data_IF_761105005282
#
_entry.id   IF_761105005282
#
_cell.length_a   1.000
_cell.length_b   1.000
_cell.length_c   1.000
_cell.angle_alpha   90.00
_cell.angle_beta   90.00
_cell.angle_gamma   90.00
#
_symmetry.space_group_name_H-M   'P 1'
#
loop_
_entity.id
_entity.type
_entity.pdbx_description
1 polymer ?
#
# COMPACT_ATOMS: atom_id res chain seq x y z
N UNK A 1 34.77 18.08 36.20
CA UNK A 1 33.76 16.80 35.92
C UNK A 1 33.98 15.80 35.38
N UNK A 2 34.03 14.50 35.80
CA UNK A 2 33.92 13.19 35.02
C UNK A 2 33.37 13.44 33.53
N UNK A 3 34.35 13.25 32.64
CA UNK A 3 33.58 12.77 31.08
C UNK A 3 32.32 12.21 31.03
N UNK A 4 31.10 12.95 30.30
CA UNK A 4 29.85 12.26 30.18
C UNK A 4 29.96 11.20 29.71
N UNK A 5 29.43 9.73 30.23
CA UNK A 5 29.46 8.33 29.30
C UNK A 5 29.13 8.64 28.46
N UNK A 6 29.85 8.10 26.89
CA UNK A 6 30.07 8.36 25.58
C UNK A 6 28.07 7.81 25.17
N UNK A 7 27.77 9.24 24.81
CA UNK A 7 26.04 9.05 24.50
C UNK A 7 26.00 7.89 23.18
N UNK A 8 25.43 6.64 23.75
CA UNK A 8 25.62 5.27 22.50
C UNK A 8 25.09 5.92 21.19
N UNK A 9 24.96 6.34 19.99
CA UNK A 9 24.83 6.64 18.98
C UNK A 9 23.76 5.52 18.90
N UNK A 10 22.35 5.91 18.34
CA UNK A 10 21.61 4.76 18.00
C UNK A 10 21.63 5.16 16.14
N UNK A 11 21.83 3.79 16.05
CA UNK A 11 22.40 3.34 14.30
C UNK A 11 20.83 3.04 13.95
N UNK A 12 20.21 3.78 13.20
CA UNK A 12 19.30 2.86 11.79
C UNK A 12 19.69 2.61 10.97
N UNK A 13 19.36 1.23 10.87
CA UNK A 13 20.04 0.46 9.46
C UNK A 13 18.78 0.51 8.42
N UNK A 14 18.91 1.35 7.51
CA UNK A 14 17.83 1.22 6.48
C UNK A 14 18.30 0.82 4.86
N UNK A 15 17.72 -0.83 4.99
CA UNK A 15 17.97 -1.80 4.11
C UNK A 15 16.91 -1.60 2.77
N UNK A 16 17.57 -1.85 1.30
CA UNK A 16 16.32 -1.69 0.54
C UNK A 16 16.70 -2.34 -0.43
N UNK A 17 15.73 -3.28 -1.55
CA UNK A 17 15.76 -3.97 -2.61
C UNK A 17 14.53 -3.58 -3.28
N UNK A 18 15.53 -3.14 -4.62
CA UNK A 18 14.55 -2.97 -5.50
C UNK A 18 15.01 -4.15 -7.23
N UNK A 19 14.07 -5.13 -6.68
CA UNK A 19 14.76 -5.81 -7.94
C UNK A 19 14.05 -5.68 -9.28
N UNK A 20 15.30 -5.91 -10.54
CA UNK A 20 14.80 -5.21 -11.64
C UNK A 20 13.63 -6.25 -12.54
N UNK A 21 13.24 -7.29 -12.07
CA UNK A 21 12.35 -8.03 -12.46
C UNK A 21 10.45 -7.49 -12.15
N UNK A 22 10.84 -6.74 -11.14
CA UNK A 22 9.49 -6.02 -10.69
C UNK A 22 9.25 -4.58 -10.76
N UNK A 23 7.99 -4.04 -10.21
CA UNK A 23 7.65 -2.67 -10.40
C UNK A 23 8.60 -1.65 -9.57
N UNK A 24 9.37 -0.49 -10.03
CA UNK A 24 9.63 0.46 -9.43
C UNK A 24 9.40 0.93 -8.28
N UNK A 25 9.93 0.95 -6.86
CA UNK A 25 9.47 1.31 -6.12
C UNK A 25 10.32 2.71 -5.85
N UNK A 26 9.68 3.89 -4.88
CA UNK A 26 10.22 4.97 -4.72
C UNK A 26 11.10 5.08 -3.34
N UNK A 27 12.09 3.99 -3.22
CA UNK A 27 12.72 3.72 -1.80
C UNK A 27 13.94 4.89 -1.60
N UNK A 28 14.85 5.24 -3.02
CA UNK A 28 15.24 6.53 -2.68
C UNK A 28 14.68 7.77 -2.48
N UNK A 29 13.38 8.37 -2.66
CA UNK A 29 12.28 9.17 -1.68
C UNK A 29 12.41 8.81 -0.44
N UNK A 30 12.05 8.04 0.18
CA UNK A 30 12.00 7.06 1.33
C UNK A 30 12.88 7.50 2.41
N UNK A 31 14.29 6.73 1.40
CA UNK A 31 15.41 7.05 2.52
C UNK A 31 15.58 8.57 2.56
N UNK A 32 15.56 9.48 1.74
CA UNK A 32 15.90 10.59 1.74
C UNK A 32 14.71 11.45 3.02
N UNK A 33 13.85 10.90 2.99
CA UNK A 33 12.66 11.56 3.69
C UNK A 33 12.88 11.26 5.44
N UNK A 34 13.32 10.20 5.31
CA UNK A 34 14.08 9.46 6.66
C UNK A 34 15.38 10.19 7.34
N UNK A 35 16.06 10.58 6.52
CA UNK A 35 17.76 11.09 6.64
C UNK A 35 16.83 12.53 7.10
N UNK A 36 16.11 13.26 6.02
CA UNK A 36 16.03 14.91 6.59
C UNK A 36 14.94 14.97 7.44
N UNK A 37 13.93 14.12 8.09
CA UNK A 37 13.35 14.15 9.43
C UNK A 37 14.46 14.26 10.54
N UNK A 38 15.28 13.35 10.83
CA UNK A 38 16.45 13.51 11.62
C UNK A 38 17.25 13.97 11.83
N UNK A 39 17.77 14.50 10.94
CA UNK A 39 18.61 15.91 10.33
C UNK A 39 17.93 17.06 11.26
N UNK A 40 16.74 16.77 11.06
CA UNK A 40 16.39 18.08 11.51
C UNK A 40 15.48 18.12 12.93
N UNK A 41 15.81 16.71 13.48
CA UNK A 41 15.17 16.49 14.90
C UNK A 41 15.53 16.80 16.54
N UNK A 42 14.50 17.19 17.08
CA UNK A 42 15.34 17.21 18.81
C UNK A 42 16.48 16.71 18.84
N UNK A 43 16.64 15.46 18.82
CA UNK A 43 18.08 14.28 19.23
C UNK A 43 18.67 13.77 17.86
N UNK A 44 18.88 14.71 16.82
CA UNK A 44 19.69 14.55 15.60
C UNK A 44 20.76 13.74 16.29
N UNK A 45 21.47 14.28 16.72
CA UNK A 45 23.48 14.29 17.49
C UNK A 45 22.87 12.71 18.06
N UNK A 46 22.20 11.96 18.35
CA UNK A 46 22.07 10.63 18.70
C UNK A 46 21.51 9.64 17.93
N UNK A 47 21.01 9.86 16.62
CA UNK A 47 21.12 8.82 15.45
C UNK A 47 22.44 8.98 14.32
N UNK A 48 22.11 7.84 13.82
CA UNK A 48 23.06 7.71 13.09
C UNK A 48 22.39 6.72 11.31
N UNK A 49 22.40 7.14 10.16
CA UNK A 49 21.93 5.87 9.61
C UNK A 49 22.50 5.83 8.41
N UNK A 50 22.48 4.48 8.38
CA UNK A 50 23.16 3.38 7.70
C UNK A 50 22.05 3.29 6.82
N UNK A 51 22.97 3.45 5.33
CA UNK A 51 21.82 2.63 3.90
C UNK A 51 22.10 1.61 3.13
N UNK A 52 21.85 0.42 3.17
CA UNK A 52 22.32 -0.26 2.03
C UNK A 52 21.27 -0.27 0.87
N UNK A 53 21.33 -0.05 -0.26
CA UNK A 53 20.69 -0.42 -1.39
C UNK A 53 20.99 -2.09 -1.84
N UNK A 54 20.22 -2.48 -3.18
CA UNK A 54 20.11 -3.59 -3.58
C UNK A 54 20.57 -4.76 -2.47
N UNK A 55 19.45 -4.90 -1.19
CA UNK A 55 20.35 -5.89 -0.67
C UNK A 55 19.93 -7.34 -0.87
N UNK A 56 21.35 -8.29 -0.67
CA UNK A 56 20.72 -9.34 -0.83
C UNK A 56 20.85 -10.35 0.49
N UNK A 57 20.22 -11.21 0.88
CA UNK A 57 20.44 -11.51 2.22
C UNK A 57 21.64 -11.82 2.72
N UNK A 58 22.86 -12.08 2.34
CA UNK A 58 24.03 -11.89 3.01
C UNK A 58 24.50 -10.63 3.37
N UNK A 59 23.84 -9.54 2.80
CA UNK A 59 24.15 -8.19 3.10
C UNK A 59 23.73 -8.02 4.20
N UNK A 60 22.26 -8.11 4.43
CA UNK A 60 21.53 -7.99 5.36
C UNK A 60 22.71 -8.51 6.85
N UNK A 61 22.59 -10.08 7.19
CA UNK A 61 23.52 -10.56 8.30
C UNK A 61 24.95 -10.14 8.43
N UNK A 62 25.57 -9.60 7.42
CA UNK A 62 27.02 -8.39 7.36
C UNK A 62 26.15 -7.45 7.82
N UNK A 63 25.89 -6.80 7.56
CA UNK A 63 24.74 -5.05 8.06
C UNK A 63 24.80 -5.19 9.77
N UNK A 64 24.04 -6.64 9.97
CA UNK A 64 23.93 -6.52 11.17
C UNK A 64 24.71 -6.62 12.57
N UNK A 65 26.05 -7.35 11.90
CA UNK A 65 26.93 -7.66 12.54
C UNK A 65 27.94 -6.81 12.45
N UNK A 66 28.23 -5.74 11.77
CA UNK A 66 28.86 -4.60 11.84
C UNK A 66 28.55 -3.62 12.22
N UNK A 67 26.97 -3.07 12.54
CA UNK A 67 26.60 -2.09 13.12
C UNK A 67 25.66 -2.16 13.79
N UNK A 68 25.49 -2.79 14.22
CA UNK A 68 24.50 -3.86 15.73
C UNK A 68 23.31 -2.72 16.15
N UNK A 69 22.56 -2.50 14.98
CA UNK A 69 21.82 -1.30 14.70
C UNK A 69 20.61 -1.66 15.82
N UNK A 70 20.36 -0.10 16.48
CA UNK A 70 19.26 0.08 17.60
C UNK A 70 17.89 -0.54 16.71
N UNK A 71 17.50 0.13 15.46
CA UNK A 71 16.29 0.35 14.36
C UNK A 71 16.71 -0.25 13.05
N UNK A 72 15.96 -1.23 12.41
CA UNK A 72 16.00 -1.66 11.04
C UNK A 72 14.56 -1.19 10.35
N UNK A 73 14.95 -0.72 9.36
CA UNK A 73 14.27 -0.37 8.65
C UNK A 73 14.52 -1.58 7.21
N UNK A 74 13.15 -1.87 6.67
CA UNK A 74 13.47 -2.30 5.57
C UNK A 74 11.96 -1.71 4.45
N UNK A 75 12.58 -1.43 2.88
CA UNK A 75 11.48 -1.02 1.85
C UNK A 75 12.05 -1.77 0.98
N UNK A 76 11.21 -2.71 0.19
CA UNK A 76 11.22 -3.01 -1.19
C UNK A 76 10.11 -3.77 -1.23
N UNK A 77 9.68 -4.76 -1.97
CA UNK A 77 8.75 -5.75 -2.07
C UNK A 77 8.04 -6.81 -1.27
N UNK A 78 6.87 -7.37 -1.05
CA UNK A 78 6.53 -8.34 -0.01
C UNK A 78 5.04 -8.88 -1.06
N UNK A 79 5.43 -10.56 -0.93
CA UNK A 79 4.42 -11.05 -1.30
C UNK A 79 3.27 -11.97 -0.23
N UNK A 80 2.00 -12.30 -0.51
CA UNK A 80 1.01 -12.39 0.10
C UNK A 80 0.67 -14.02 0.76
N UNK A 81 2.14 -14.69 0.53
CA UNK A 81 2.30 -15.58 1.52
C UNK A 81 3.30 -15.06 2.74
N UNK A 82 3.45 -13.74 3.27
CA UNK A 82 4.03 -13.69 4.09
C UNK A 82 5.73 -12.61 3.76
N UNK A 83 6.40 -13.49 2.42
CA UNK A 83 7.24 -13.20 2.43
C UNK A 83 7.66 -12.07 1.63
N UNK A 84 9.16 -11.67 2.19
CA UNK A 84 10.01 -10.45 1.62
C UNK A 84 10.73 -10.40 0.55
N UNK A 85 10.67 -9.58 -0.76
CA UNK A 85 12.07 -9.54 -1.31
C UNK A 85 12.83 -8.87 -1.77
N UNK A 86 14.59 -9.77 -1.09
CA UNK A 86 15.34 -9.46 -1.19
C UNK A 86 16.18 -9.43 -2.92
N UNK A 87 17.14 -9.43 -2.74
CA UNK A 87 17.76 -9.49 -4.68
C UNK A 87 18.70 -10.90 -4.85
N UNK A 88 18.67 -11.62 -5.64
CA UNK A 88 19.67 -12.18 -5.82
C UNK A 88 20.96 -11.78 -6.80
N UNK A 89 21.98 -12.21 -6.78
CA UNK A 89 23.60 -11.69 -7.70
C UNK A 89 23.02 -11.50 -8.85
N UNK A 90 22.08 -11.56 -9.77
CA UNK A 90 22.05 -11.18 -11.00
C UNK A 90 20.46 -10.15 -11.17
N UNK A 91 20.31 -9.52 -9.38
CA UNK A 91 19.15 -8.11 -9.45
C UNK A 91 18.00 -8.83 -9.38
N UNK A 92 17.70 -10.21 -9.65
CA UNK A 92 16.29 -10.96 -9.30
C UNK A 92 15.69 -10.94 -8.17
N UNK A 93 14.40 -11.00 -8.31
CA UNK A 93 13.66 -10.77 -6.76
C UNK A 93 14.24 -12.60 -6.28
N UNK A 94 14.25 -12.52 -5.01
CA UNK A 94 13.94 -13.20 -4.02
C UNK A 94 13.53 -13.60 -3.03
N UNK A 95 12.60 -14.23 -2.78
CA UNK A 95 11.37 -14.17 -1.89
C UNK A 95 12.29 -14.78 -0.47
N UNK A 96 12.22 -14.36 0.40
CA UNK A 96 12.38 -14.79 1.72
C UNK A 96 11.42 -15.21 2.72
N UNK A 97 11.47 -16.20 3.18
CA UNK A 97 9.76 -16.87 3.76
C UNK A 97 10.36 -16.45 5.85
N UNK A 98 8.91 -16.11 6.49
CA UNK A 98 8.69 -15.55 7.81
C UNK A 98 9.76 -16.31 8.34
N UNK A 99 9.83 -17.63 8.48
CA UNK A 99 10.94 -18.51 9.57
C UNK A 99 12.59 -18.03 9.33
N UNK A 100 12.61 -17.64 8.12
CA UNK A 100 14.14 -17.53 7.91
C UNK A 100 14.88 -16.40 8.48
N UNK A 101 14.12 -14.94 8.21
CA UNK A 101 14.23 -13.43 8.68
C UNK A 101 13.97 -13.75 10.14
N UNK A 102 12.98 -14.29 10.68
CA UNK A 102 12.47 -14.54 12.31
C UNK A 102 14.15 -15.22 12.68
N UNK A 103 14.60 -16.01 12.05
CA UNK A 103 15.94 -17.11 12.56
C UNK A 103 16.89 -16.03 12.60
N UNK A 104 17.15 -15.11 11.73
CA UNK A 104 18.45 -14.34 11.26
C UNK A 104 17.82 -13.16 12.76
N UNK A 105 16.86 -12.34 12.83
CA UNK A 105 16.76 -11.38 14.13
C UNK A 105 16.95 -12.20 15.48
N UNK A 106 16.39 -13.61 15.64
CA UNK A 106 16.65 -14.22 17.02
C UNK A 106 18.14 -13.86 17.26
N UNK A 107 19.36 -14.12 16.55
CA UNK A 107 20.64 -13.57 17.08
C UNK A 107 20.91 -12.42 16.98
N UNK A 108 20.25 -11.83 16.98
CA UNK A 108 20.30 -10.07 17.25
C UNK A 108 19.27 -9.58 18.37
N UNK A 109 18.62 -10.43 18.70
CA UNK A 109 17.61 -10.11 20.09
C UNK A 109 18.41 -9.83 20.87
N UNK A 110 18.40 -8.16 21.71
CA UNK A 110 18.74 -7.22 22.95
C UNK A 110 19.76 -6.43 22.02
N UNK A 111 20.14 -6.25 20.90
CA UNK A 111 20.78 -5.40 19.76
C UNK A 111 19.77 -4.20 18.86
N UNK A 112 18.81 -5.13 18.33
CA UNK A 112 17.70 -4.77 17.72
C UNK A 112 16.38 -4.58 18.53
N UNK A 113 15.90 -3.22 18.82
CA UNK A 113 14.81 -3.07 19.47
C UNK A 113 13.63 -2.94 18.25
N UNK A 114 13.67 -1.81 17.37
CA UNK A 114 12.14 -2.59 16.07
C UNK A 114 12.70 -2.66 14.95
N UNK A 115 11.99 -3.21 14.30
CA UNK A 115 12.07 -3.73 12.68
C UNK A 115 10.94 -2.62 12.38
N UNK A 116 11.00 -2.31 10.86
CA UNK A 116 10.01 -1.57 10.39
C UNK A 116 10.27 -2.06 8.90
N UNK A 117 9.18 -3.04 8.29
CA UNK A 117 8.96 -3.59 7.24
C UNK A 117 7.81 -2.68 6.36
N UNK A 118 8.19 -2.20 5.28
CA UNK A 118 7.56 -1.16 4.47
C UNK A 118 7.70 -2.44 3.09
N UNK A 119 6.58 -3.10 3.13
CA UNK A 119 6.43 -3.85 1.86
C UNK A 119 5.09 -4.72 2.29
N UNK A 120 4.47 -4.95 1.04
CA UNK A 120 3.25 -5.70 1.16
C UNK A 120 3.09 -6.72 1.74
N UNK A 121 2.20 -6.82 2.47
CA UNK A 121 1.38 -8.36 3.03
C UNK A 121 2.72 -8.75 4.29
N UNK A 122 3.69 -7.62 4.67
CA UNK A 122 4.95 -7.70 5.24
C UNK A 122 4.20 -8.10 7.31
N UNK A 123 3.40 -8.28 7.21
CA UNK A 123 2.45 -8.25 8.56
C UNK A 123 2.27 -9.82 9.16
N UNK A 124 2.89 -10.79 8.58
CA UNK A 124 3.01 -11.72 8.52
C UNK A 124 4.68 -12.04 8.76
N UNK A 125 5.31 -11.75 8.25
CA UNK A 125 6.68 -11.46 8.37
C UNK A 125 7.39 -10.75 9.72
N UNK A 126 5.92 -9.48 10.28
CA UNK A 126 6.18 -9.24 11.22
C UNK A 126 6.05 -10.00 12.33
N UNK A 127 4.97 -10.57 12.70
CA UNK A 127 4.76 -11.58 13.80
C UNK A 127 5.82 -12.54 14.30
N UNK A 128 6.31 -13.05 12.91
CA UNK A 128 7.62 -14.21 12.71
C UNK A 128 8.72 -13.94 13.89
N UNK A 129 9.01 -12.03 13.31
CA UNK A 129 10.34 -11.66 13.84
C UNK A 129 9.81 -10.89 15.52
N UNK A 130 8.59 -10.78 15.68
CA UNK A 130 7.99 -10.53 17.05
C UNK A 130 7.96 -11.21 18.04
N UNK A 131 8.52 -12.83 17.53
CA UNK A 131 8.54 -13.70 18.16
C UNK A 131 10.03 -13.20 19.29
N UNK A 132 10.93 -12.75 18.89
CA UNK A 132 12.34 -12.28 19.12
C UNK A 132 12.46 -10.67 19.67
N UNK A 133 12.36 -10.09 18.51
CA UNK A 133 12.36 -8.82 18.83
C UNK A 133 11.08 -7.83 19.56
N UNK A 134 11.40 -7.03 20.28
CA UNK A 134 10.55 -6.39 21.32
C UNK A 134 9.61 -5.61 20.37
N UNK A 135 9.60 -4.95 19.44
CA UNK A 135 8.55 -4.33 18.30
C UNK A 135 8.94 -4.76 16.83
N UNK A 136 7.90 -4.91 16.07
CA UNK A 136 7.82 -5.32 14.91
C UNK A 136 6.76 -4.37 14.17
N UNK A 137 7.04 -3.56 12.92
CA UNK A 137 6.27 -3.29 11.86
C UNK A 137 6.16 -3.53 10.85
N UNK A 138 4.76 -3.95 10.08
CA UNK A 138 4.50 -4.32 8.99
C UNK A 138 2.99 -4.26 8.05
N UNK A 139 2.76 -4.53 7.26
CA UNK A 139 1.78 -4.37 6.37
C UNK A 139 0.57 -4.93 6.39
N UNK A 140 -0.25 -5.40 6.51
CA UNK A 140 -1.23 -5.82 6.70
C UNK A 140 -2.29 -6.30 5.26
N UNK A 141 -1.63 -4.86 4.29
CA UNK A 141 -2.01 -5.37 2.83
C UNK A 141 -1.29 -4.78 2.17
N UNK A 142 -1.42 -4.65 0.61
CA UNK A 142 -0.57 -3.58 -0.07
C UNK A 142 -0.88 -2.33 0.14
N UNK A 143 0.37 -1.46 0.06
CA UNK A 143 0.77 -0.16 0.92
C UNK A 143 1.44 0.56 -0.60
N UNK A 144 0.70 1.73 -0.59
CA UNK A 144 1.45 2.61 -2.41
C UNK A 144 2.64 3.42 -1.45
N UNK A 145 3.69 3.31 -2.09
CA UNK A 145 5.17 4.17 -2.05
C UNK A 145 4.59 5.53 -1.29
N UNK A 146 3.62 6.49 -1.48
CA UNK A 146 3.38 7.63 -0.86
C UNK A 146 2.82 7.78 0.19
N UNK A 147 1.90 6.24 0.86
CA UNK A 147 1.60 5.82 2.36
C UNK A 147 2.79 5.14 2.73
N UNK A 148 3.58 4.61 2.23
CA UNK A 148 4.64 3.97 3.28
C UNK A 148 5.82 5.24 3.37
N UNK A 149 5.62 5.86 2.05
CA UNK A 149 6.76 7.03 2.56
C UNK A 149 6.05 8.29 4.13
N UNK A 150 4.80 8.28 3.56
CA UNK A 150 4.09 9.26 4.84
C UNK A 150 4.43 8.21 6.30
N UNK A 151 4.23 7.16 6.15
CA UNK A 151 4.43 6.23 7.41
C UNK A 151 5.75 6.51 8.25
N UNK A 152 6.65 6.39 7.54
CA UNK A 152 8.16 6.12 7.85
C UNK A 152 8.34 7.78 8.37
N UNK A 153 8.03 8.81 7.31
CA UNK A 153 7.95 9.99 8.39
C UNK A 153 8.10 10.40 8.88
N UNK A 154 6.24 10.08 9.52
CA UNK A 154 5.69 10.23 11.04
C UNK A 154 6.40 9.43 11.91
N UNK A 155 6.66 8.18 11.46
CA UNK A 155 7.60 7.58 12.96
C UNK A 155 8.86 7.84 13.02
N UNK A 156 9.54 8.40 11.73
CA UNK A 156 11.60 8.55 12.40
C UNK A 156 11.07 10.71 13.13
N UNK A 157 10.44 11.01 12.51
CA UNK A 157 10.22 12.58 13.66
C UNK A 157 9.57 12.49 14.58
N UNK A 158 9.28 10.98 15.12
CA UNK A 158 8.28 10.90 16.41
C UNK A 158 9.82 10.42 17.37
N UNK A 159 10.47 9.21 16.82
CA UNK A 159 11.89 8.36 17.20
C UNK A 159 12.67 9.41 17.27
N UNK A 160 13.09 10.31 16.30
CA UNK A 160 14.31 11.51 16.37
C UNK A 160 13.60 12.83 17.44
N UNK A 161 12.36 12.67 18.22
CA UNK A 161 12.19 13.64 19.37
C UNK A 161 11.85 12.86 20.71
N UNK A 162 12.46 11.50 20.41
CA UNK A 162 13.18 10.90 21.82
C UNK A 162 11.21 10.42 22.38
N UNK A 163 10.38 9.63 21.33
CA UNK A 163 8.97 9.46 22.01
C UNK A 163 9.62 7.67 21.89
N UNK A 164 8.63 6.86 22.41
CA UNK A 164 8.93 5.34 22.73
C UNK A 164 8.33 4.96 21.37
N UNK A 165 8.39 4.20 20.77
CA UNK A 165 8.03 3.11 20.06
C UNK A 165 6.53 3.25 19.28
N UNK A 166 5.57 2.93 20.26
CA UNK A 166 4.26 2.45 19.99
C UNK A 166 3.83 4.15 19.75
N UNK A 167 4.35 5.48 20.41
CA UNK A 167 4.10 6.73 19.91
C UNK A 167 4.57 6.97 18.43
N UNK A 168 5.86 6.44 18.25
CA UNK A 168 5.92 6.90 16.68
C UNK A 168 5.30 5.55 15.98
N UNK A 169 4.49 4.82 16.18
CA UNK A 169 3.77 4.08 15.15
C UNK A 169 1.98 4.93 15.01
N UNK A 170 1.77 4.88 16.03
CA UNK A 170 0.99 5.99 16.22
C UNK A 170 0.88 7.51 15.45
N UNK A 171 2.29 8.05 15.31
CA UNK A 171 2.43 9.26 14.77
C UNK A 171 2.58 9.24 13.06
N UNK A 172 3.62 7.79 12.96
CA UNK A 172 3.56 7.32 11.82
C UNK A 172 1.89 6.88 11.12
N UNK A 173 0.72 6.42 11.62
CA UNK A 173 -0.35 6.41 11.06
C UNK A 173 -0.93 7.73 11.11
N UNK A 174 -0.67 8.58 11.59
CA UNK A 174 -1.19 9.74 11.52
C UNK A 174 -1.29 10.73 10.44
N UNK A 175 0.35 10.77 9.98
CA UNK A 175 0.97 11.35 9.02
C UNK A 175 0.07 10.54 8.02
N UNK A 176 0.02 9.16 7.66
CA UNK A 176 -0.91 8.79 6.17
C UNK A 176 -2.05 9.16 6.26
N UNK A 177 -2.85 9.63 7.62
CA UNK A 177 -4.53 10.29 7.55
C UNK A 177 -4.13 12.22 7.27
N UNK A 178 -3.23 12.49 7.83
CA UNK A 178 -2.65 14.00 7.31
C UNK A 178 -2.86 14.30 5.97
N UNK A 179 -1.83 13.46 5.27
CA UNK A 179 -1.86 13.60 3.90
C UNK A 179 -3.30 12.81 3.03
N UNK A 180 -4.06 12.76 3.70
CA UNK A 180 -5.49 12.12 3.28
C UNK A 180 -5.08 10.33 2.15
N UNK A 181 -4.17 9.50 2.69
CA UNK A 181 -4.14 8.47 2.22
C UNK A 181 -5.16 7.73 2.59
N UNK A 182 -5.29 6.71 2.07
CA UNK A 182 -6.73 5.83 2.26
C UNK A 182 -6.03 4.64 3.45
N UNK A 183 -4.47 4.41 3.05
CA UNK A 183 -3.61 3.06 3.96
C UNK A 183 -3.81 3.06 5.49
N UNK A 184 -4.10 4.06 5.76
CA UNK A 184 -3.97 4.66 7.72
C UNK A 184 -3.86 3.01 8.76
N UNK A 185 -4.95 2.42 8.21
CA UNK A 185 -5.02 0.72 9.08
C UNK A 185 -4.23 -0.05 8.50
N UNK A 186 -3.18 0.42 7.24
CA UNK A 186 -2.52 -0.93 6.61
C UNK A 186 -1.11 -1.04 7.46
N UNK A 187 -0.55 0.01 8.27
CA UNK A 187 0.55 -0.38 9.14
C UNK A 187 -0.23 -0.97 10.60
N UNK A 188 0.73 -2.16 10.84
CA UNK A 188 0.43 -2.48 12.36
C UNK A 188 1.38 -2.80 13.28
N UNK A 189 1.46 -2.79 14.37
CA UNK A 189 2.85 -2.90 15.04
C UNK A 189 2.44 -4.23 15.85
N UNK A 190 3.57 -5.02 16.04
CA UNK A 190 3.55 -6.41 16.44
C UNK A 190 4.11 -6.44 17.43
N UNK A 191 4.01 -6.14 19.21
CA UNK A 191 4.64 -6.22 20.45
C UNK A 191 5.47 -7.88 20.15
N UNK A 192 6.33 -7.87 20.98
CA UNK A 192 6.71 -9.21 21.33
C UNK A 192 6.48 -10.20 22.04
N UNK A 193 6.03 -11.27 21.41
CA UNK A 193 5.07 -12.03 21.82
C UNK A 193 3.18 -12.27 21.31
N UNK A 194 3.15 -10.85 21.08
CA UNK A 194 1.46 -10.83 20.39
C UNK A 194 1.10 -11.44 18.77
N UNK A 195 0.23 -11.52 19.03
CA UNK A 195 -0.30 -12.04 17.04
C UNK A 195 -0.56 -10.81 16.69
N UNK A 196 -1.30 -10.81 15.23
CA UNK A 196 -2.06 -10.02 14.74
C UNK A 196 -3.37 -10.92 14.74
N UNK A 197 -4.10 -10.17 15.39
CA UNK A 197 -5.79 -10.99 14.95
C UNK A 197 -5.84 -11.25 13.13
N UNK A 198 -6.66 -11.67 12.78
CA UNK A 198 -6.54 -12.08 11.26
C UNK A 198 -5.66 -12.17 10.62
N UNK A 199 -4.27 -12.12 10.58
CA UNK A 199 -3.40 -12.53 9.76
C UNK A 199 -3.54 -14.14 9.21
N UNK A 200 -3.63 -14.65 7.79
CA UNK A 200 -3.58 -15.83 7.76
C UNK A 200 -2.34 -15.75 6.67
N UNK A 201 -1.06 -16.53 6.87
CA UNK A 201 -0.38 -16.21 5.07
C UNK A 201 -1.49 -16.92 4.38
N UNK A 202 -1.75 -16.63 3.05
CA UNK A 202 -2.18 -17.55 2.16
C UNK A 202 -1.82 -18.46 1.99
N UNK A 203 -1.99 -20.39 1.89
CA UNK A 203 -1.65 -21.11 1.60
C UNK A 203 -0.22 -21.02 0.55
N UNK A 204 0.81 -21.51 0.12
CA UNK A 204 1.56 -21.79 -0.65
C UNK A 204 0.96 -22.24 -1.90
N UNK A 205 1.34 -21.22 -2.92
CA UNK A 205 0.57 -21.47 -4.17
C UNK A 205 1.23 -22.66 -4.92
N UNK A 206 1.21 -23.45 -5.68
CA UNK A 206 1.60 -24.63 -5.97
C UNK A 206 2.50 -23.81 -7.23
N UNK A 207 4.23 -23.99 -7.50
CA UNK A 207 5.11 -24.13 -8.19
C UNK A 207 4.42 -23.84 -9.48
N UNK A 208 4.24 -22.81 -10.75
CA UNK A 208 3.79 -22.75 -11.79
C UNK A 208 5.36 -22.49 -12.50
N UNK A 209 5.47 -22.92 -13.71
CA UNK A 209 6.27 -22.72 -14.41
C UNK A 209 6.20 -21.22 -15.05
N UNK A 210 7.82 -21.22 -15.52
CA UNK A 210 7.98 -20.32 -15.90
C UNK A 210 7.06 -19.43 -17.06
N UNK A 211 6.98 -17.59 -16.97
CA UNK A 211 6.84 -16.57 -17.62
C UNK A 211 7.99 -16.65 -19.00
N UNK A 212 6.69 -16.74 -20.41
CA UNK A 212 7.33 -16.34 -21.65
C UNK A 212 8.37 -15.05 -21.48
N UNK A 213 9.24 -14.93 -22.44
CA UNK A 213 10.73 -13.85 -22.33
C UNK A 213 9.93 -12.42 -22.83
N UNK A 214 10.69 -11.42 -22.02
CA UNK A 214 9.82 -9.88 -22.55
C UNK A 214 10.47 -9.73 -24.00
N UNK A 215 9.59 -8.96 -24.82
CA UNK A 215 10.14 -7.80 -25.73
C UNK A 215 10.41 -6.26 -25.38
N UNK A 216 11.69 -6.47 -26.37
CA UNK A 216 12.70 -5.00 -25.97
C UNK A 216 11.73 -3.78 -26.35
N UNK A 217 12.25 -2.90 -25.73
CA UNK A 217 12.69 -1.53 -26.11
C UNK A 217 11.50 -1.00 -25.82
N UNK A 218 11.52 0.54 -24.58
CA UNK A 218 11.40 1.94 -25.06
C UNK A 218 12.00 2.57 -23.56
N UNK A 219 12.59 3.87 -24.68
CA UNK A 219 13.02 4.99 -23.75
C UNK A 219 12.27 5.73 -22.93
N UNK A 220 12.18 5.76 -21.25
CA UNK A 220 12.26 7.36 -21.09
C UNK A 220 12.51 8.77 -21.56
N UNK A 221 11.45 9.47 -21.40
CA UNK A 221 11.80 10.91 -21.20
C UNK A 221 11.24 11.59 -20.06
N UNK A 222 12.33 12.14 -19.65
CA UNK A 222 12.35 13.06 -18.40
C UNK A 222 10.95 13.98 -17.84
N UNK A 223 11.22 14.20 -16.42
CA UNK A 223 10.36 14.67 -15.87
C UNK A 223 9.66 16.39 -16.10
N UNK A 224 8.47 17.15 -15.72
CA UNK A 224 8.45 18.29 -15.57
C UNK A 224 6.64 18.22 -14.93
N UNK A 225 6.89 18.95 -13.91
CA UNK A 225 5.71 19.67 -13.58
C UNK A 225 4.51 19.47 -12.53
N UNK A 226 4.16 19.16 -11.39
CA UNK A 226 3.32 18.78 -10.58
C UNK A 226 2.15 20.51 -10.49
N UNK A 227 1.12 19.98 -11.03
CA UNK A 227 -0.15 21.24 -10.86
C UNK A 227 -1.29 20.28 -9.69
N UNK A 228 -1.92 21.41 -8.80
CA UNK A 228 -2.50 20.88 -7.85
C UNK A 228 -3.87 19.86 -8.12
N UNK A 229 -4.89 19.30 -7.52
CA UNK A 229 -6.01 18.62 -7.60
C UNK A 229 -6.97 19.48 -7.88
N UNK A 230 -7.85 19.54 -8.87
CA UNK A 230 -9.16 20.05 -8.90
C UNK A 230 -10.30 19.07 -9.01
N UNK A 231 -11.15 19.66 -7.76
CA UNK A 231 -12.54 19.66 -8.03
C UNK A 231 -13.15 18.27 -7.47
N UNK A 232 -13.83 18.31 -6.54
CA UNK A 232 -15.13 17.16 -6.49
C UNK A 232 -16.02 18.13 -7.43
N UNK A 233 -17.20 17.15 -7.91
CA UNK A 233 -18.12 17.47 -8.81
C UNK A 233 -19.24 16.35 -7.94
N UNK A 234 -20.37 17.49 -7.84
CA UNK A 234 -21.57 16.69 -7.14
C UNK A 234 -22.92 16.38 -8.22
N UNK A 235 -23.16 15.57 -8.53
CA UNK A 235 -23.96 15.62 -10.10
C UNK A 235 -25.48 14.42 -9.49
N UNK A 236 -26.55 15.33 -10.00
CA UNK A 236 -27.82 14.57 -9.92
C UNK A 236 -28.04 13.56 -10.87
N UNK A 237 -28.40 12.29 -10.17
CA UNK A 237 -28.60 10.67 -10.88
C UNK A 237 -29.94 10.91 -11.89
N UNK A 238 -30.54 11.27 -11.71
CA UNK A 238 -32.09 11.50 -12.57
C UNK A 238 -32.02 11.34 -14.54
N UNK A 239 -31.59 9.72 -14.39
CA UNK A 239 -31.38 9.25 -15.96
C UNK A 239 -30.20 9.71 -17.03
N UNK A 240 -29.53 10.56 -16.13
CA UNK A 240 -28.45 11.79 -16.96
C UNK A 240 -27.29 11.14 -16.45
N UNK A 241 -26.61 9.69 -17.57
CA UNK A 241 -25.78 9.44 -17.62
C UNK A 241 -24.21 10.31 -17.66
N UNK A 242 -24.21 11.63 -18.27
CA UNK A 242 -23.63 11.95 -18.86
C UNK A 242 -22.05 12.69 -17.71
N UNK A 243 -22.68 12.63 -16.66
CA UNK A 243 -21.61 12.77 -15.32
C UNK A 243 -20.41 11.87 -15.26
N UNK A 244 -21.03 10.56 -15.19
CA UNK A 244 -20.70 9.19 -15.28
C UNK A 244 -19.88 8.96 -16.60
N UNK A 245 -20.30 9.13 -17.74
CA UNK A 245 -19.54 9.20 -18.79
C UNK A 245 -18.20 9.90 -19.25
N UNK A 246 -18.88 11.23 -18.60
CA UNK A 246 -17.66 12.52 -19.21
C UNK A 246 -16.55 11.42 -17.97
N UNK A 247 -16.79 11.26 -16.86
CA UNK A 247 -15.64 10.95 -15.60
C UNK A 247 -14.53 9.96 -16.20
N UNK A 248 -15.34 9.20 -17.09
CA UNK A 248 -14.69 7.49 -17.37
C UNK A 248 -13.69 8.12 -18.13
N UNK A 249 -14.69 8.68 -19.63
CA UNK A 249 -13.72 9.14 -20.77
C UNK A 249 -12.84 10.85 -20.28
N UNK A 250 -12.72 10.76 -18.95
CA UNK A 250 -11.25 11.44 -18.44
C UNK A 250 -10.58 11.15 -17.96
N UNK A 251 -10.75 10.30 -17.04
CA UNK A 251 -9.62 8.97 -16.38
C UNK A 251 -9.03 8.52 -17.67
N UNK A 252 -9.46 8.36 -18.79
CA UNK A 252 -9.13 7.35 -20.00
C UNK A 252 -8.12 8.16 -21.15
N UNK A 253 -8.72 9.48 -21.04
CA UNK A 253 -7.88 10.32 -22.00
C UNK A 253 -7.04 11.50 -21.30
N UNK A 254 -7.05 11.96 -20.34
CA UNK A 254 -6.59 12.95 -19.23
C UNK A 254 -5.49 12.44 -18.49
N UNK A 255 -4.75 13.01 -17.86
CA UNK A 255 -3.62 12.30 -16.66
C UNK A 255 -2.72 10.93 -17.41
N UNK A 256 -1.73 10.01 -16.25
CA UNK A 256 -0.61 8.94 -16.34
C UNK A 256 -1.90 7.84 -16.36
N UNK A 257 -0.94 6.57 -15.85
CA UNK A 257 -1.64 5.33 -16.35
C UNK A 257 -2.57 4.41 -14.98
N UNK A 258 -2.77 5.64 -13.80
CA UNK A 258 -3.02 5.42 -12.80
C UNK A 258 -4.13 5.73 -12.30
N UNK A 259 -4.98 6.98 -13.22
CA UNK A 259 -6.15 7.68 -13.39
C UNK A 259 -7.22 6.58 -12.96
N UNK A 260 -7.76 7.04 -11.73
CA UNK A 260 -9.22 6.68 -10.83
C UNK A 260 -10.08 7.74 -10.63
N UNK A 261 -11.32 7.27 -10.56
CA UNK A 261 -12.54 7.83 -10.00
C UNK A 261 -13.63 6.88 -9.11
N UNK A 262 -13.70 7.81 -8.00
CA UNK A 262 -15.02 7.01 -7.22
C UNK A 262 -16.25 7.81 -7.00
N UNK A 263 -16.88 6.84 -7.26
CA UNK A 263 -18.60 6.89 -7.49
C UNK A 263 -19.04 6.74 -5.94
N UNK A 264 -19.75 7.73 -5.22
CA UNK A 264 -20.64 7.08 -4.06
C UNK A 264 -22.06 7.91 -3.91
N UNK A 265 -23.09 7.75 -3.55
CA UNK A 265 -24.57 8.10 -3.39
C UNK A 265 -24.78 8.00 -1.75
N UNK A 266 -23.85 7.42 -1.05
CA UNK A 266 -24.06 7.65 0.21
C UNK A 266 -22.79 7.14 1.29
N UNK A 267 -22.45 8.59 1.56
CA UNK A 267 -20.89 8.73 1.86
C UNK A 267 -20.88 8.12 3.42
N UNK A 268 -22.18 8.02 4.08
CA UNK A 268 -22.71 7.53 5.80
C UNK A 268 -22.47 5.78 5.84
N UNK A 269 -22.29 5.37 4.67
CA UNK A 269 -22.29 3.65 4.47
C UNK A 269 -20.75 3.10 3.81
N UNK A 270 -20.47 4.26 3.68
CA UNK A 270 -19.15 3.47 3.03
C UNK A 270 -19.86 3.06 1.57
N UNK A 271 -20.75 3.16 0.79
CA UNK A 271 -20.93 2.70 -0.73
C UNK A 271 -20.47 3.22 -1.47
N UNK A 272 -19.35 2.78 -2.04
CA UNK A 272 -19.08 3.59 -3.70
C UNK A 272 -18.59 2.31 -4.34
N UNK A 273 -18.41 2.85 -5.92
CA UNK A 273 -17.36 1.98 -6.90
C UNK A 273 -16.42 2.99 -7.73
N UNK A 274 -15.69 2.20 -7.69
CA UNK A 274 -13.94 2.60 -7.84
C UNK A 274 -13.74 2.16 -9.21
N UNK A 275 -13.26 3.18 -9.97
CA UNK A 275 -12.89 2.67 -11.26
C UNK A 275 -11.85 3.19 -11.51
N UNK A 276 -10.25 2.39 -12.05
CA UNK A 276 -9.39 2.91 -12.49
C UNK A 276 -8.93 2.08 -14.12
N UNK A 277 -8.01 3.46 -14.40
CA UNK A 277 -7.77 3.08 -15.94
C UNK A 277 -6.47 4.49 -16.11
N UNK A 278 -5.83 4.47 -17.59
CA UNK A 278 -4.88 5.07 -17.95
C UNK A 278 -5.39 6.05 -19.19
N UNK A 279 -4.76 6.66 -19.22
CA UNK A 279 -4.84 8.01 -20.83
C UNK A 279 -4.22 6.71 -21.85
N UNK A 280 -5.04 6.55 -22.86
CA UNK A 280 -5.23 5.83 -23.60
C UNK A 280 -5.71 4.37 -23.62
N UNK A 281 -5.66 3.92 -21.78
CA UNK A 281 -6.35 2.65 -22.42
C UNK A 281 -7.60 1.99 -22.75
N UNK A 282 -7.90 1.02 -23.30
CA UNK A 282 -9.23 0.46 -23.61
C UNK A 282 -9.83 -0.44 -22.63
N UNK A 283 -9.27 -0.49 -21.75
CA UNK A 283 -10.23 -0.93 -20.74
C UNK A 283 -10.27 -0.35 -19.05
N UNK A 284 -11.35 -0.28 -18.76
CA UNK A 284 -11.33 -0.21 -17.34
C UNK A 284 -11.83 -1.30 -15.89
N UNK A 285 -10.90 -1.24 -14.74
CA UNK A 285 -11.04 -1.91 -14.26
C UNK A 285 -12.10 -1.29 -12.78
N UNK A 286 -12.94 -2.04 -12.80
CA UNK A 286 -13.57 -1.54 -11.52
C UNK A 286 -14.30 -2.15 -10.15
N UNK A 287 -14.03 -1.59 -8.89
CA UNK A 287 -14.32 -2.22 -7.31
C UNK A 287 -15.61 -1.61 -6.98
N UNK A 288 -16.07 -2.76 -6.42
CA UNK A 288 -17.37 -2.26 -5.42
C UNK A 288 -17.50 -3.49 -4.16
N UNK A 289 -17.46 -2.31 -3.25
CA UNK A 289 -17.38 -2.47 -1.82
C UNK A 289 -18.66 -3.73 -1.43
N UNK A 290 -17.77 -4.55 -0.70
CA UNK A 290 -18.30 -5.70 -0.17
C UNK A 290 -18.80 -5.77 1.55
N UNK A 291 -19.29 -6.80 2.01
CA UNK A 291 -19.88 -6.59 3.27
C UNK A 291 -18.40 -6.90 4.42
N UNK A 292 -17.72 -7.05 3.43
CA UNK A 292 -16.25 -6.55 4.52
C UNK A 292 -15.39 -5.07 5.15
N UNK A 293 -16.00 -4.18 4.15
CA UNK A 293 -15.76 -2.89 4.23
C UNK A 293 -16.90 -2.05 4.35
N UNK A 294 -18.01 -2.61 4.14
CA UNK A 294 -19.27 -1.41 4.43
C UNK A 294 -19.45 -1.30 6.12
N UNK A 295 -20.05 0.17 6.33
CA UNK A 295 -19.87 0.45 7.48
C UNK A 295 -20.72 -0.59 8.61
N UNK A 296 -20.03 -0.97 9.25
CA UNK A 296 -20.83 -1.67 11.17
C UNK A 296 -22.15 -1.02 10.97
N UNK A 297 -23.14 -2.78 10.71
CA UNK A 297 -24.13 -2.55 10.65
C UNK A 297 -24.97 -2.44 9.59
N UNK A 298 -24.25 -2.18 8.75
CA UNK A 298 -24.65 -2.75 7.15
C UNK A 298 -24.25 -3.86 6.70
N UNK A 299 -25.05 -4.37 5.64
CA UNK A 299 -24.66 -5.77 4.79
C UNK A 299 -24.95 -5.81 3.82
N UNK A 300 -24.53 -6.07 2.51
CA UNK A 300 -25.48 -6.27 1.24
C UNK A 300 -26.44 -7.41 1.24
N UNK A 301 -27.58 -7.07 0.42
CA UNK A 301 -28.63 -8.20 0.33
C UNK A 301 -27.93 -9.36 0.34
N UNK A 302 -28.70 -10.64 0.22
CA UNK A 302 -28.66 -11.68 -1.14
C UNK A 302 -28.86 -11.33 -2.38
N UNK A 303 -29.97 -10.77 -2.44
CA UNK A 303 -30.31 -10.17 -3.59
C UNK A 303 -29.32 -9.49 -4.33
N UNK A 304 -28.65 -8.70 -3.43
CA UNK A 304 -27.85 -7.58 -3.87
C UNK A 304 -26.44 -8.41 -4.46
N UNK A 305 -25.84 -9.48 -3.86
CA UNK A 305 -25.24 -9.91 -3.79
C UNK A 305 -25.37 -11.02 -5.28
N UNK A 306 -26.33 -12.44 -5.35
CA UNK A 306 -27.12 -12.62 -6.57
C UNK A 306 -26.94 -11.84 -7.67
N UNK A 307 -26.80 -10.33 -7.45
CA UNK A 307 -27.00 -9.20 -8.75
C UNK A 307 -25.80 -9.08 -9.08
N UNK A 308 -24.98 -8.89 -8.55
CA UNK A 308 -23.10 -8.44 -8.85
C UNK A 308 -22.74 -9.62 -9.71
N UNK A 309 -23.76 -11.28 -8.79
CA UNK A 309 -22.24 -12.39 -9.94
C UNK A 309 -23.50 -12.14 -11.18
N UNK A 310 -24.77 -11.98 -11.44
CA UNK A 310 -25.53 -11.75 -12.54
C UNK A 310 -24.60 -10.65 -13.40
N UNK A 311 -24.47 -9.77 -12.64
CA UNK A 311 -23.70 -8.81 -13.81
C UNK A 311 -22.19 -8.98 -14.39
N UNK A 312 -21.35 -10.37 -13.87
CA UNK A 312 -20.43 -10.76 -13.67
C UNK A 312 -19.03 -10.18 -13.04
N UNK A 313 -19.80 -9.66 -11.66
CA UNK A 313 -18.76 -8.91 -10.71
C UNK A 313 -18.08 -10.64 -10.11
N UNK A 314 -17.31 -10.53 -10.27
CA UNK A 314 -16.46 -11.48 -8.66
C UNK A 314 -16.05 -10.83 -7.86
N UNK A 315 -16.69 -11.72 -6.09
CA UNK A 315 -15.81 -11.72 -5.52
C UNK A 315 -14.26 -11.65 -5.35
N UNK A 316 -13.23 -10.75 -5.18
CA UNK A 316 -11.97 -10.83 -5.03
C UNK A 316 -11.63 -11.64 -3.79
N UNK A 317 -11.65 -12.86 -3.89
CA UNK A 317 -11.39 -14.01 -2.46
C UNK A 317 -10.12 -13.79 -2.24
N UNK A 318 -9.51 -12.68 -2.06
CA UNK A 318 -7.57 -12.99 -1.80
C UNK A 318 -7.13 -11.21 -2.49
N UNK A 319 -6.10 -11.12 -3.29
CA UNK A 319 -5.31 -10.43 -3.42
C UNK A 319 -5.74 -8.74 -3.44
N UNK A 320 -7.00 -8.64 -4.26
CA UNK A 320 -7.47 -7.24 -4.23
C UNK A 320 -8.50 -7.08 -3.41
N UNK A 321 -8.30 -7.16 -2.13
CA UNK A 321 -8.91 -6.75 -0.90
C UNK A 321 -10.53 -6.60 -0.78
N UNK A 322 -11.15 -8.48 -1.15
CA UNK A 322 -12.16 -9.08 -0.36
C UNK A 322 -13.84 -8.09 -0.93
N UNK A 323 -13.73 -7.17 -2.28
CA UNK A 323 -14.42 -6.52 -2.84
C UNK A 323 -14.89 -7.24 -3.95
N UNK A 324 -16.14 -6.70 -4.54
CA UNK A 324 -16.79 -7.08 -5.94
C UNK A 324 -15.70 -6.34 -7.35
N UNK A 325 -15.30 -7.30 -7.96
CA UNK A 325 -13.94 -6.98 -9.43
C UNK A 325 -14.79 -7.01 -10.13
N UNK A 326 -14.42 -6.05 -11.49
CA UNK A 326 -15.05 -6.27 -12.43
C UNK A 326 -14.26 -5.60 -14.08
N UNK A 327 -13.50 -6.26 -15.14
CA UNK A 327 -12.73 -5.70 -15.61
C UNK A 327 -14.01 -5.48 -16.90
N UNK A 328 -13.55 -4.69 -18.22
CA UNK A 328 -14.62 -4.30 -18.94
C UNK A 328 -13.42 -3.84 -20.06
N UNK A 329 -13.48 -4.38 -21.09
CA UNK A 329 -12.70 -4.67 -22.18
C UNK A 329 -13.18 -3.41 -23.39
N UNK A 330 -12.50 -3.06 -24.51
CA UNK A 330 -13.06 -2.36 -25.08
C UNK A 330 -13.85 -1.11 -25.14
N UNK A 331 -13.18 -0.22 -24.31
CA UNK A 331 -14.61 0.77 -23.91
C UNK A 331 -13.67 2.23 -24.34
N UNK A 332 -13.46 2.32 -25.56
CA UNK A 332 -12.88 3.23 -26.58
C UNK A 332 -14.00 3.97 -27.10
N UNK A 333 -15.07 4.06 -27.13
CA UNK A 333 -15.92 5.03 -27.44
C UNK A 333 -17.09 5.39 -26.11
N UNK A 334 -17.76 6.26 -26.36
CA UNK A 334 -18.76 6.83 -25.55
C UNK A 334 -20.17 6.09 -25.35
N UNK A 335 -20.38 4.92 -26.70
CA UNK A 335 -21.31 4.08 -25.98
C UNK A 335 -20.71 3.02 -25.15
N UNK A 336 -19.66 3.01 -25.31
CA UNK A 336 -19.25 1.26 -24.84
C UNK A 336 -19.24 2.14 -22.96
N UNK A 337 -19.03 3.28 -22.63
CA UNK A 337 -18.30 3.96 -21.68
C UNK A 337 -20.15 4.21 -20.89
N UNK A 338 -21.39 4.65 -21.91
CA UNK A 338 -22.72 4.31 -21.34
C UNK A 338 -23.25 3.00 -20.84
N UNK A 339 -22.40 2.09 -21.44
CA UNK A 339 -22.69 0.55 -20.46
C UNK A 339 -22.47 0.38 -19.22
N UNK A 340 -21.23 0.80 -19.32
CA UNK A 340 -20.79 1.11 -17.72
C UNK A 340 -20.80 1.98 -17.13
N UNK A 341 -21.89 2.72 -17.20
CA UNK A 341 -22.47 3.97 -16.48
C UNK A 341 -23.17 3.58 -16.26
N UNK A 342 -24.28 3.01 -17.03
CA UNK A 342 -25.67 2.28 -16.53
C UNK A 342 -25.22 0.64 -15.80
N UNK A 343 -24.24 0.33 -15.38
CA UNK A 343 -23.78 -0.72 -14.40
C UNK A 343 -23.76 0.26 -13.19
N UNK A 344 -22.83 0.99 -13.38
CA UNK A 344 -22.09 1.63 -12.24
C UNK A 344 -23.51 2.32 -11.32
N UNK A 345 -24.98 2.38 -11.88
CA UNK A 345 -26.08 3.06 -11.12
C UNK A 345 -26.48 1.81 -10.90
N UNK A 346 -26.75 0.53 -11.94
CA UNK A 346 -27.51 -0.63 -11.71
C UNK A 346 -27.02 -1.10 -10.17
N UNK A 347 -25.80 -0.99 -9.81
CA UNK A 347 -25.28 -1.58 -8.61
C UNK A 347 -25.37 -0.48 -7.40
N UNK A 348 -25.12 0.92 -7.84
CA UNK A 348 -25.67 1.75 -6.83
C UNK A 348 -26.98 2.03 -6.04
N UNK A 349 -28.28 1.60 -7.16
CA UNK A 349 -29.59 1.64 -6.44
C UNK A 349 -29.88 -0.03 -5.99
N UNK A 350 -29.45 -1.60 -7.02
CA UNK A 350 -29.71 -2.41 -6.76
C UNK A 350 -29.40 -3.12 -5.83
N UNK A 351 -27.79 -2.78 -5.55
CA UNK A 351 -26.94 -3.57 -4.37
C UNK A 351 -27.01 -2.96 -3.44
N UNK A 352 -26.66 -1.74 -3.28
CA UNK A 352 -26.27 -0.62 -2.27
C UNK A 352 -27.79 -0.15 -1.76
N UNK A 353 -29.06 0.16 -2.35
CA UNK A 353 -30.09 0.66 -1.88
C UNK A 353 -30.42 1.93 -2.19
N UNK A 354 -29.51 2.26 -2.85
CA UNK A 354 -29.51 4.19 -3.22
C UNK A 354 -30.55 4.39 -3.99
N UNK A 355 -31.35 5.53 -3.48
CA UNK A 355 -32.28 6.25 -4.29
C UNK A 355 -32.21 6.51 -5.58
N UNK A 356 -33.41 6.67 -6.54
CA UNK A 356 -33.51 6.82 -8.02
C UNK A 356 -32.47 7.78 -8.53
N UNK A 357 -32.89 9.28 -7.53
CA UNK A 357 -32.62 10.65 -7.66
C UNK A 357 -31.52 10.63 -6.46
N UNK A 358 -30.25 9.99 -6.22
CA UNK A 358 -29.42 10.20 -5.10
C UNK A 358 -28.62 11.23 -6.12
N UNK A 359 -28.04 11.57 -5.15
CA UNK A 359 -26.75 13.16 -5.59
C UNK A 359 -25.30 11.56 -5.67
N UNK A 360 -24.84 11.58 -6.77
CA UNK A 360 -23.46 11.25 -7.09
C UNK A 360 -22.24 12.43 -6.58
N UNK A 361 -21.40 11.80 -5.48
CA UNK A 361 -20.40 12.65 -5.14
C UNK A 361 -19.50 11.79 -6.22
N UNK A 362 -18.61 12.32 -6.68
CA UNK A 362 -17.38 11.88 -7.78
C UNK A 362 -16.11 12.47 -7.65
N UNK A 363 -15.29 11.81 -6.96
CA UNK A 363 -13.99 12.14 -6.83
C UNK A 363 -12.81 11.45 -8.08
N UNK A 364 -12.25 12.37 -8.42
CA UNK A 364 -11.21 12.02 -10.06
C UNK A 364 -9.85 12.12 -9.71
N UNK A 365 -9.12 11.74 -9.41
CA UNK A 365 -7.63 11.84 -9.74
C UNK A 365 -6.98 11.15 -11.14
N UNK A 366 -6.44 12.01 -11.05
CA UNK A 366 -5.25 12.02 -12.61
C UNK A 366 -3.90 12.33 -12.19
N UNK A 367 -3.34 11.23 -12.69
CA UNK A 367 -1.27 11.30 -12.00
C UNK A 367 -0.86 12.49 -13.36
#
# INVERSE_FOLDING_TARGET
>A
MPPDPPSTINVILFLAADPSDLARLRIGEESREIQEKLRLARLRDHFDVEVRLSVRPADVSQSLLDLAPRFVHFSGHGAQNGAICFETRTGEALPIAPAALSALFAQFAGAVECVVLNACFSAVQAEAIAAEIPYVIGMRSEVGDRAAIAFSVGFYQAIGAGRPVEDAFRLGVVQIQLEGLPEALTPVLVRKGERVPDIQPAPPVPDTPERPRSLPGRKQPAAAGRQPPAGAVRAPSGGNLEPVVSTLRRIMQEGGEGNFAVFQADPTRNCFIQVASGAGADSLYLEAVSDKYLQAGFRLSETGKQRLSQLGWALAEGQFGGNYTKIWNNVGDDAARRLVAMEILTILSEVYGCAADMVLDVRVVLE
#
